data_IF_053522614701
#
_entry.id   IF_053522614701
#
_cell.length_a   1.000
_cell.length_b   1.000
_cell.length_c   1.000
_cell.angle_alpha   90.00
_cell.angle_beta   90.00
_cell.angle_gamma   90.00
#
_symmetry.space_group_name_H-M   'P 1'
#
loop_
_entity.id
_entity.type
_entity.pdbx_description
1 polymer ?
#
# COMPACT_ATOMS: atom_id res chain seq x y z
N UNK A 1 -5.45 25.80 13.98
CA UNK A 1 -3.83 25.63 13.43
C UNK A 1 -3.39 26.31 12.06
N UNK A 2 -4.22 26.37 10.95
CA UNK A 2 -4.06 26.74 9.91
C UNK A 2 -3.82 28.44 9.86
N UNK A 3 -4.59 28.95 10.54
CA UNK A 3 -4.55 30.44 10.84
C UNK A 3 -3.73 30.59 11.17
N UNK A 4 -3.08 29.92 12.45
CA UNK A 4 -2.15 30.71 13.28
C UNK A 4 -0.87 30.13 12.53
N UNK A 5 -0.73 28.99 11.37
CA UNK A 5 0.15 29.18 10.40
C UNK A 5 0.57 30.57 9.65
N UNK A 6 -0.42 30.88 8.77
CA UNK A 6 -1.35 31.70 8.12
C UNK A 6 -0.87 33.09 8.65
N UNK A 7 -0.74 33.34 10.33
CA UNK A 7 -0.41 34.31 10.76
C UNK A 7 1.32 34.56 11.44
N UNK A 8 1.88 33.22 10.94
CA UNK A 8 3.60 33.23 10.95
C UNK A 8 3.73 33.04 12.49
N UNK A 9 2.72 32.55 12.90
CA UNK A 9 3.00 32.14 14.26
C UNK A 9 3.35 30.37 14.88
N UNK A 10 3.61 29.70 13.54
CA UNK A 10 3.77 28.50 13.54
C UNK A 10 4.85 28.68 12.24
N UNK A 11 5.94 27.47 12.25
CA UNK A 11 7.05 27.24 11.50
C UNK A 11 6.91 26.09 11.09
N UNK A 12 6.11 25.37 9.47
CA UNK A 12 5.73 24.17 9.22
C UNK A 12 6.58 23.49 8.90
N UNK A 13 8.47 24.38 8.67
CA UNK A 13 9.54 23.29 8.35
C UNK A 13 10.56 22.85 9.73
N UNK A 14 9.96 23.87 10.78
CA UNK A 14 10.96 23.65 11.85
C UNK A 14 10.02 22.54 12.78
N UNK A 15 8.35 22.96 12.44
CA UNK A 15 7.15 22.01 14.01
C UNK A 15 6.42 21.06 13.12
N UNK A 16 7.17 20.84 12.14
CA UNK A 16 6.64 19.15 11.35
C UNK A 16 6.51 18.30 12.12
N UNK A 17 7.21 17.71 13.02
CA UNK A 17 7.47 16.59 13.44
C UNK A 17 6.76 16.87 14.86
N UNK A 18 6.49 17.84 15.24
CA UNK A 18 5.87 17.93 16.93
C UNK A 18 3.97 18.48 16.49
N UNK A 19 4.15 19.00 15.17
CA UNK A 19 2.64 19.10 14.76
C UNK A 19 1.98 18.18 13.95
N UNK A 20 2.77 17.60 13.50
CA UNK A 20 1.97 15.79 13.30
C UNK A 20 0.72 15.11 14.29
N UNK A 21 1.12 14.76 15.55
CA UNK A 21 -0.42 14.06 16.17
C UNK A 21 -1.25 14.90 16.69
N UNK A 22 -1.37 16.41 16.10
CA UNK A 22 -2.46 17.24 16.50
C UNK A 22 -3.02 17.48 15.24
N UNK A 23 -2.28 17.32 13.44
CA UNK A 23 -2.85 17.22 12.54
C UNK A 23 -3.81 15.69 12.86
N UNK A 24 -2.76 14.65 12.91
CA UNK A 24 -3.55 13.18 12.51
C UNK A 24 -5.18 13.69 14.66
N UNK A 25 -4.77 14.04 15.55
CA UNK A 25 -6.25 14.07 16.14
C UNK A 25 -7.48 15.34 15.37
N UNK A 26 -6.66 16.78 14.60
CA UNK A 26 -7.78 17.29 13.85
C UNK A 26 -7.99 16.58 13.19
N UNK A 27 -7.84 15.59 11.81
CA UNK A 27 -8.06 14.93 11.14
C UNK A 27 -9.29 14.28 11.39
N UNK A 28 -9.01 13.20 12.45
CA UNK A 28 -9.94 12.11 13.09
C UNK A 28 -11.42 13.19 13.77
N UNK A 29 -11.42 14.48 14.23
CA UNK A 29 -11.89 15.40 14.84
C UNK A 29 -13.14 15.77 13.56
N UNK A 30 -12.14 15.86 12.52
CA UNK A 30 -12.92 16.69 11.09
C UNK A 30 -13.59 15.50 10.85
N UNK A 31 -12.95 14.26 10.43
CA UNK A 31 -13.95 12.54 10.09
C UNK A 31 -15.13 12.45 10.80
N UNK A 32 -15.19 12.56 12.39
CA UNK A 32 -16.06 12.43 13.13
C UNK A 32 -17.17 13.50 12.96
N UNK A 33 -16.76 14.13 12.80
CA UNK A 33 -17.62 15.39 12.56
C UNK A 33 -18.30 15.45 11.35
N UNK A 34 -18.18 14.72 10.11
CA UNK A 34 -18.64 14.75 8.62
C UNK A 34 -19.51 13.47 9.43
N UNK A 35 -18.82 12.68 9.66
CA UNK A 35 -19.83 11.01 10.16
C UNK A 35 -21.21 11.50 10.89
N UNK A 36 -21.18 11.83 11.84
CA UNK A 36 -22.32 12.53 12.97
C UNK A 36 -23.23 13.84 11.56
N UNK A 37 -22.60 14.68 11.09
CA UNK A 37 -23.61 15.42 9.92
C UNK A 37 -24.17 14.16 8.87
N UNK A 38 -23.43 13.21 8.25
CA UNK A 38 -23.95 12.15 7.39
C UNK A 38 -25.18 11.30 7.78
N UNK A 39 -25.34 11.25 9.19
CA UNK A 39 -25.97 10.33 9.68
C UNK A 39 -27.86 11.51 9.99
N UNK A 40 -27.75 12.81 9.88
CA UNK A 40 -28.54 13.67 9.51
C UNK A 40 -28.76 14.35 7.94
N UNK A 41 -28.12 13.76 6.76
CA UNK A 41 -28.02 14.41 5.72
C UNK A 41 -29.78 14.19 5.09
N UNK A 42 -30.04 13.15 5.47
CA UNK A 42 -31.52 12.77 5.04
C UNK A 42 -32.40 14.59 4.72
N UNK A 43 -31.96 14.77 5.89
CA UNK A 43 -32.90 16.30 6.44
C UNK A 43 -32.21 17.27 5.79
N UNK A 44 -30.97 17.40 5.60
CA UNK A 44 -30.14 18.16 4.72
C UNK A 44 -30.32 18.75 3.34
N UNK A 45 -31.28 17.67 2.63
CA UNK A 45 -32.07 17.63 1.07
C UNK A 45 -32.34 19.18 0.70
N UNK A 46 -32.89 19.66 1.91
CA UNK A 46 -33.50 20.64 1.92
C UNK A 46 -32.93 22.28 2.10
N UNK A 47 -31.37 22.27 2.88
CA UNK A 47 -31.14 23.36 3.61
C UNK A 47 -30.22 24.00 3.15
N UNK A 48 -30.20 25.09 3.06
CA UNK A 48 -29.87 26.31 2.08
C UNK A 48 -28.56 26.27 2.09
N UNK A 49 -28.02 26.00 3.55
CA UNK A 49 -26.74 26.08 3.63
C UNK A 49 -25.75 25.09 3.14
N UNK A 50 -26.40 23.85 2.88
CA UNK A 50 -25.54 22.90 1.98
C UNK A 50 -25.40 23.28 0.30
N UNK A 51 -26.02 24.40 0.16
CA UNK A 51 -25.78 24.69 -1.76
C UNK A 51 -24.46 25.90 -1.13
N UNK A 52 -24.50 26.51 -0.14
CA UNK A 52 -23.09 27.48 -0.16
C UNK A 52 -22.03 26.87 0.54
N UNK A 53 -21.82 25.50 0.74
CA UNK A 53 -20.63 24.43 1.32
C UNK A 53 -19.83 24.53 0.07
N UNK A 54 -20.17 24.33 -1.12
CA UNK A 54 -18.49 24.17 -2.05
C UNK A 54 -18.20 25.28 -2.07
N UNK A 55 -18.34 27.02 -1.79
CA UNK A 55 -18.39 27.93 -2.11
C UNK A 55 -16.73 28.13 -1.29
N UNK A 56 -17.57 27.58 0.27
CA UNK A 56 -16.74 27.43 1.62
C UNK A 56 -15.50 26.32 1.74
N UNK A 57 -15.38 25.23 1.32
CA UNK A 57 -14.32 24.38 1.06
C UNK A 57 -13.31 24.32 -0.18
N UNK A 58 -14.31 24.89 -1.15
CA UNK A 58 -13.16 24.84 -2.59
C UNK A 58 -11.91 25.71 -2.44
N UNK A 59 -11.81 26.72 -1.40
CA UNK A 59 -10.59 27.13 -0.91
C UNK A 59 -9.42 25.85 -0.38
N UNK A 60 -9.88 24.76 0.25
CA UNK A 60 -9.34 23.95 0.58
C UNK A 60 -8.24 23.74 -0.27
N UNK A 61 -8.49 23.62 -2.05
CA UNK A 61 -7.51 23.24 -3.22
C UNK A 61 -7.00 24.24 -3.69
N UNK A 62 -7.36 25.65 -3.51
CA UNK A 62 -7.05 27.26 -4.06
C UNK A 62 -6.07 27.51 -3.38
N UNK A 63 -5.75 26.89 -2.34
CA UNK A 63 -4.84 27.54 -1.47
C UNK A 63 -3.22 26.83 -1.69
N UNK A 64 -2.10 27.54 -2.07
CA UNK A 64 -1.07 27.05 -2.46
C UNK A 64 -0.05 27.31 -0.71
N UNK A 65 -0.37 26.07 0.04
CA UNK A 65 0.07 25.99 1.49
C UNK A 65 0.42 24.75 1.57
N UNK A 66 0.67 24.08 2.92
CA UNK A 66 0.94 23.19 3.98
C UNK A 66 -0.10 22.48 4.23
N UNK A 67 -0.02 20.90 4.44
CA UNK A 67 -1.21 19.86 4.38
C UNK A 67 -1.73 19.68 2.81
N UNK A 68 -1.47 19.53 2.50
CA UNK A 68 -1.92 19.53 1.02
C UNK A 68 -2.62 17.94 0.68
N UNK A 69 -1.97 17.02 1.36
CA UNK A 69 -2.92 15.74 1.41
C UNK A 69 -3.90 15.81 2.19
N UNK A 70 -3.68 16.44 3.40
CA UNK A 70 -5.12 16.65 4.03
C UNK A 70 -6.12 17.57 3.74
N UNK A 71 -5.72 18.43 3.07
CA UNK A 71 -6.54 19.53 2.26
C UNK A 71 -7.32 18.55 1.46
N UNK A 72 -7.08 17.50 0.76
CA UNK A 72 -7.56 16.88 -0.31
C UNK A 72 -8.25 16.04 -0.04
N UNK A 73 -8.00 15.64 1.05
CA UNK A 73 -8.92 14.28 1.61
C UNK A 73 -10.03 15.18 2.47
N UNK A 74 -9.94 16.15 3.05
CA UNK A 74 -10.76 16.56 3.58
C UNK A 74 -12.27 17.13 2.48
N UNK A 75 -11.35 17.53 1.44
CA UNK A 75 -12.74 18.23 0.15
C UNK A 75 -12.84 16.52 -0.30
N UNK A 76 -12.30 15.69 -0.83
CA UNK A 76 -13.05 14.66 -0.72
C UNK A 76 -13.74 13.95 -0.05
N UNK A 77 -13.72 13.90 1.47
CA UNK A 77 -14.30 13.49 2.32
C UNK A 77 -15.83 13.83 2.49
N UNK A 78 -15.92 15.47 2.38
CA UNK A 78 -17.41 16.52 1.89
C UNK A 78 -18.16 16.13 1.37
N UNK A 79 -17.14 16.12 0.10
CA UNK A 79 -18.34 15.55 -1.26
C UNK A 79 -19.06 14.13 -0.71
N UNK A 80 -18.00 13.76 -1.08
CA UNK A 80 -18.36 12.27 -0.78
C UNK A 80 -19.60 11.58 0.31
N UNK A 81 -19.60 12.72 1.41
CA UNK A 81 -20.06 11.98 2.43
C UNK A 81 -21.25 12.92 2.46
N UNK A 82 -21.50 14.56 2.57
CA UNK A 82 -22.16 15.39 2.27
C UNK A 82 -23.05 16.17 0.68
N UNK A 83 -22.31 16.09 0.05
CA UNK A 83 -22.42 16.60 -1.83
C UNK A 83 -22.64 15.95 -3.00
N UNK A 84 -22.59 15.05 -2.32
CA UNK A 84 -22.78 14.10 -3.71
C UNK A 84 -23.84 14.16 -5.02
N UNK A 85 -24.49 14.89 -4.90
CA UNK A 85 -25.79 15.18 -5.46
C UNK A 85 -25.22 15.44 -6.95
N UNK A 86 -25.67 14.85 -8.11
CA UNK A 86 -25.35 14.76 -9.54
C UNK A 86 -25.02 16.31 -9.93
N UNK A 87 -26.28 17.19 -9.46
CA UNK A 87 -26.41 18.75 -9.51
C UNK A 87 -25.31 19.50 -9.31
N UNK A 88 -24.85 19.17 -8.20
CA UNK A 88 -23.67 20.07 -7.60
C UNK A 88 -22.24 19.48 -7.72
N UNK A 89 -21.88 18.14 -7.94
CA UNK A 89 -20.67 17.47 -8.92
C UNK A 89 -20.96 18.29 -9.97
N UNK A 90 -21.49 18.10 -10.82
CA UNK A 90 -21.65 18.79 -12.37
C UNK A 90 -20.92 20.27 -12.03
N UNK A 91 -21.97 21.08 -11.07
CA UNK A 91 -21.66 22.13 -11.39
C UNK A 91 -20.23 22.94 -10.63
N UNK A 92 -19.75 22.04 -9.87
CA UNK A 92 -18.45 21.94 -9.29
C UNK A 92 -17.70 21.47 -10.32
N UNK A 93 -17.56 20.94 -10.81
CA UNK A 93 -16.86 19.90 -12.00
C UNK A 93 -16.44 21.32 -13.43
N UNK A 94 -17.36 22.25 -13.46
CA UNK A 94 -17.11 22.98 -14.37
C UNK A 94 -16.49 24.16 -13.40
N UNK A 95 -16.95 24.15 -12.21
CA UNK A 95 -16.05 25.65 -11.54
C UNK A 95 -14.27 25.28 -11.89
N UNK A 96 -14.31 23.88 -11.28
CA UNK A 96 -12.37 23.70 -10.91
C UNK A 96 -12.28 23.11 -12.45
N UNK A 97 -13.29 22.88 -13.42
CA UNK A 97 -12.38 22.92 -14.88
C UNK A 97 -11.61 24.00 -15.56
N UNK A 98 -12.43 25.09 -14.79
CA UNK A 98 -11.79 26.79 -15.48
C UNK A 98 -10.83 27.13 -14.54
N UNK A 99 -10.63 26.94 -13.40
CA UNK A 99 -10.00 27.05 -12.60
C UNK A 99 -8.68 26.47 -12.80
N UNK A 100 -8.64 25.14 -13.33
CA UNK A 100 -7.61 24.66 -14.03
C UNK A 100 -6.50 24.90 -14.99
N UNK A 101 -7.75 25.59 -16.05
CA UNK A 101 -7.48 26.43 -17.12
C UNK A 101 -6.43 27.61 -16.66
N UNK A 102 -6.66 27.98 -15.41
CA UNK A 102 -6.02 29.13 -15.05
C UNK A 102 -4.66 28.82 -14.46
N UNK A 103 -4.79 28.29 -13.94
CA UNK A 103 -3.30 27.50 -12.85
C UNK A 103 -3.33 25.84 -12.87
N UNK A 104 -2.13 25.48 -12.98
CA UNK A 104 -1.92 24.24 -12.83
C UNK A 104 -1.65 23.71 -11.20
N UNK A 105 -2.33 23.11 -10.04
CA UNK A 105 -2.01 22.09 -8.86
C UNK A 105 -2.10 21.26 -8.62
N UNK A 106 -1.93 20.17 -8.03
CA UNK A 106 -2.48 18.53 -7.48
C UNK A 106 -3.14 18.88 -6.96
N UNK A 107 -3.36 19.72 -5.61
CA UNK A 107 -4.62 19.85 -5.30
C UNK A 107 -5.71 19.68 -5.73
N UNK A 108 -5.91 20.52 -7.00
CA UNK A 108 -7.11 21.00 -7.61
C UNK A 108 -7.25 20.39 -8.65
N UNK A 109 -6.00 18.99 -9.72
CA UNK A 109 -6.22 17.83 -10.44
C UNK A 109 -6.93 17.17 -9.32
N UNK A 110 -6.76 16.57 -8.29
CA UNK A 110 -7.33 15.98 -7.49
C UNK A 110 -8.70 15.91 -6.85
N UNK A 111 -9.12 17.27 -6.45
CA UNK A 111 -10.44 17.80 -6.19
C UNK A 111 -10.95 17.50 -7.32
N UNK A 112 -10.70 17.92 -8.67
CA UNK A 112 -11.51 17.61 -10.26
C UNK A 112 -11.93 16.10 -10.14
N UNK A 113 -10.65 15.18 -10.01
CA UNK A 113 -10.86 13.72 -10.46
C UNK A 113 -11.76 13.05 -9.30
N UNK A 114 -11.18 13.64 -7.88
CA UNK A 114 -12.48 13.14 -6.79
C UNK A 114 -14.02 13.68 -7.51
N UNK A 115 -14.36 14.69 -8.42
CA UNK A 115 -15.80 14.50 -8.61
C UNK A 115 -16.02 13.25 -9.51
N UNK A 116 -15.23 13.11 -10.91
CA UNK A 116 -15.28 12.43 -11.78
C UNK A 116 -15.46 11.11 -11.00
N UNK A 117 -14.55 10.88 -9.81
CA UNK A 117 -15.07 9.05 -9.20
C UNK A 117 -16.16 9.13 -8.36
N UNK A 118 -17.07 10.32 -7.69
CA UNK A 118 -18.27 10.10 -6.94
C UNK A 118 -19.20 10.06 -8.29
N UNK A 119 -19.27 10.49 -10.24
CA UNK A 119 -19.68 10.05 -11.03
C UNK A 119 -19.93 9.08 -11.22
N UNK A 120 -18.50 7.83 -11.45
CA UNK A 120 -17.88 6.68 -11.37
C UNK A 120 -17.55 6.74 -13.29
N UNK A 121 -16.88 7.83 -13.30
CA UNK A 121 -16.40 8.18 -14.65
C UNK A 121 -14.75 7.98 -14.61
N UNK A 122 -14.28 6.33 -14.11
CA UNK A 122 -13.38 5.89 -14.13
C UNK A 122 -12.33 6.13 -14.95
N UNK A 123 -12.85 5.86 -16.42
CA UNK A 123 -11.70 6.06 -17.59
C UNK A 123 -11.35 7.64 -17.74
N UNK A 124 -12.08 8.44 -17.34
CA UNK A 124 -11.84 9.67 -16.73
C UNK A 124 -10.21 9.91 -16.15
N UNK A 125 -10.34 9.45 -15.18
CA UNK A 125 -9.25 9.42 -14.53
C UNK A 125 -8.08 8.27 -14.47
N UNK A 126 -8.91 7.34 -15.00
CA UNK A 126 -7.30 6.86 -15.59
C UNK A 126 -6.58 7.08 -16.93
N UNK A 127 -7.34 7.66 -17.68
CA UNK A 127 -6.62 8.45 -18.67
C UNK A 127 -5.63 9.83 -18.23
N UNK A 128 -5.76 10.17 -17.57
CA UNK A 128 -4.95 11.06 -16.57
C UNK A 128 -3.84 10.23 -15.50
N UNK A 129 -4.00 9.24 -15.00
CA UNK A 129 -3.64 8.18 -13.77
C UNK A 129 -2.26 7.30 -14.62
N UNK A 130 -1.81 7.54 -15.73
CA UNK A 130 -0.47 7.44 -16.26
C UNK A 130 0.02 8.28 -16.59
N UNK A 131 0.02 9.40 -16.18
CA UNK A 131 0.89 10.62 -15.84
C UNK A 131 1.23 11.28 -14.53
N UNK A 132 0.66 10.34 -13.31
CA UNK A 132 0.59 10.59 -12.12
C UNK A 132 1.96 10.11 -11.85
N UNK A 133 2.45 11.14 -10.83
CA UNK A 133 3.83 10.50 -9.97
C UNK A 133 3.87 9.84 -9.24
N UNK A 134 4.50 8.86 -9.04
CA UNK A 134 4.76 7.65 -7.91
C UNK A 134 4.27 8.75 -6.48
N UNK A 135 4.31 9.60 -6.48
CA UNK A 135 4.14 10.45 -5.31
C UNK A 135 2.41 10.37 -4.44
N UNK A 136 2.09 10.54 -6.17
CA UNK A 136 0.56 10.18 -5.78
C UNK A 136 -0.17 9.21 -5.48
N UNK A 137 0.38 8.45 -5.19
CA UNK A 137 -0.35 7.07 -4.77
C UNK A 137 -1.38 7.13 -3.33
N UNK A 138 -0.73 7.65 -2.45
CA UNK A 138 -1.79 8.25 -1.03
C UNK A 138 -2.73 8.81 -1.60
N UNK A 139 -2.80 9.86 -2.56
CA UNK A 139 -4.02 10.45 -2.86
C UNK A 139 -5.55 9.34 -3.49
N UNK A 140 -4.49 8.11 -3.86
CA UNK A 140 -6.05 7.24 -4.11
C UNK A 140 -6.05 6.28 -3.29
N UNK A 141 -6.07 6.57 -1.82
CA UNK A 141 -6.36 5.54 -0.38
C UNK A 141 -7.57 5.45 -0.56
N UNK A 142 -8.48 7.10 -0.03
CA UNK A 142 -9.63 7.64 -0.27
C UNK A 142 -10.76 6.68 -1.32
N UNK A 143 -10.32 6.71 -2.52
CA UNK A 143 -11.22 6.41 -3.42
C UNK A 143 -10.83 4.64 -3.12
N UNK A 144 -10.19 4.32 -3.14
CA UNK A 144 -9.93 2.78 -2.82
C UNK A 144 -10.60 2.78 -0.88
N UNK A 145 -10.18 3.30 -0.06
CA UNK A 145 -11.30 2.92 1.37
C UNK A 145 -12.46 2.87 0.77
N UNK A 146 -12.97 4.38 -0.05
CA UNK A 146 -14.72 4.03 -0.20
C UNK A 146 -15.35 3.13 -1.13
N UNK A 147 -14.68 2.58 -2.54
CA UNK A 147 -14.97 1.32 -2.69
C UNK A 147 -15.05 0.20 -1.57
N UNK A 148 -14.32 -0.05 -0.62
CA UNK A 148 -13.84 -1.39 -0.06
C UNK A 148 -15.29 -1.23 0.65
N UNK A 149 -15.37 -0.45 1.50
CA UNK A 149 -16.72 -0.11 2.44
C UNK A 149 -18.47 0.37 1.53
N UNK A 150 -17.94 0.25 0.15
CA UNK A 150 -19.99 -0.10 -0.36
C UNK A 150 -19.43 -1.60 -0.90
N UNK A 151 -18.44 -1.78 -0.78
CA UNK A 151 -18.67 -3.36 -1.49
C UNK A 151 -17.94 -3.59 -2.56
N UNK A 152 -17.45 -2.79 -3.78
CA UNK A 152 -17.92 -2.79 -5.30
C UNK A 152 -16.26 -3.00 -5.49
N UNK A 153 -16.29 -4.48 -5.34
CA UNK A 153 -15.37 -5.04 -5.39
C UNK A 153 -15.07 -5.55 -7.37
N UNK A 154 -15.85 -4.76 -7.98
CA UNK A 154 -15.56 -5.11 -9.35
C UNK A 154 -14.99 -3.91 -9.80
N UNK A 155 -15.62 -2.71 -9.03
CA UNK A 155 -14.74 -1.52 -9.97
C UNK A 155 -13.12 -1.49 -8.92
N UNK A 156 -12.95 -1.77 -8.03
CA UNK A 156 -11.97 -1.44 -7.10
C UNK A 156 -10.69 -2.79 -7.61
N UNK A 157 -11.51 -4.36 -7.88
CA UNK A 157 -10.56 -5.05 -8.74
C UNK A 157 -9.77 -4.08 -10.19
N UNK A 158 -10.04 -3.02 -11.31
CA UNK A 158 -9.93 -2.40 -12.22
C UNK A 158 -8.67 -1.32 -11.65
N UNK A 159 -9.39 -0.58 -9.96
CA UNK A 159 -8.99 0.35 -9.71
C UNK A 159 -7.38 -0.56 -9.19
N UNK A 160 -7.26 -1.57 -8.67
CA UNK A 160 -5.72 -2.29 -8.21
C UNK A 160 -4.98 -2.16 -9.57
N UNK A 161 -5.75 -2.43 -10.77
CA UNK A 161 -4.76 -2.95 -12.15
C UNK A 161 -4.17 -1.66 -12.69
N UNK A 162 -4.92 -0.72 -12.50
CA UNK A 162 -4.30 0.67 -12.29
C UNK A 162 -3.51 2.00 -11.86
N UNK A 163 -3.40 1.44 -10.78
CA UNK A 163 -2.82 1.79 -9.41
C UNK A 163 -1.73 0.77 -9.25
N UNK A 164 -1.18 -0.21 -9.98
CA UNK A 164 -0.13 -1.41 -9.64
C UNK A 164 1.02 -0.79 -10.14
N UNK A 165 0.82 0.15 -11.23
CA UNK A 165 2.63 0.82 -11.57
C UNK A 165 2.86 2.10 -10.81
N UNK A 166 1.97 2.78 -10.08
CA UNK A 166 2.45 3.75 -9.34
C UNK A 166 2.37 3.22 -8.00
N UNK A 167 2.39 2.71 -7.81
CA UNK A 167 2.29 1.59 -6.48
C UNK A 167 4.19 1.31 -6.28
N UNK A 168 4.38 0.36 -7.55
CA UNK A 168 5.84 -0.10 -7.94
C UNK A 168 6.72 0.89 -7.61
N UNK A 169 6.30 2.65 -8.60
CA UNK A 169 6.98 3.52 -8.56
C UNK A 169 7.24 3.97 -7.09
N UNK A 170 6.19 3.88 -6.80
CA UNK A 170 6.28 4.79 -5.02
C UNK A 170 7.83 4.23 -4.24
N UNK A 171 7.81 2.89 -4.66
CA UNK A 171 8.54 1.77 -3.49
C UNK A 171 10.28 2.59 -4.42
N UNK A 172 10.08 3.07 -5.46
CA UNK A 172 11.62 3.70 -6.13
C UNK A 172 11.66 4.77 -5.44
N UNK A 173 10.99 5.77 -4.73
CA UNK A 173 11.60 7.27 -4.95
C UNK A 173 12.46 7.03 -3.69
N UNK A 174 13.03 8.30 -3.93
CA UNK A 174 14.20 8.62 -2.41
C UNK A 174 13.89 9.06 -1.28
N UNK A 175 12.94 8.25 -0.63
CA UNK A 175 12.74 8.59 0.56
C UNK A 175 12.72 8.00 1.66
N UNK A 176 13.11 8.08 2.82
CA UNK A 176 13.28 6.84 3.78
C UNK A 176 12.38 5.85 3.88
N UNK A 177 12.85 4.67 4.58
CA UNK A 177 12.14 3.54 4.18
C UNK A 177 11.55 3.03 4.76
N UNK A 178 11.10 3.97 6.37
CA UNK A 178 9.57 3.83 7.18
C UNK A 178 8.37 4.80 6.29
N UNK A 179 8.92 5.68 5.85
CA UNK A 179 7.89 6.43 4.98
C UNK A 179 7.45 5.45 3.90
N UNK A 180 8.33 5.14 3.15
CA UNK A 180 7.53 4.36 2.08
C UNK A 180 6.67 3.08 2.60
N UNK A 181 7.81 2.37 3.36
CA UNK A 181 6.67 0.96 4.49
C UNK A 181 5.60 1.86 4.80
N UNK A 182 5.51 2.40 5.61
CA UNK A 182 3.69 3.08 6.30
C UNK A 182 3.07 3.39 4.83
N UNK A 183 3.37 4.24 4.11
CA UNK A 183 2.38 4.27 2.89
C UNK A 183 2.04 2.93 2.30
N UNK A 184 2.56 1.98 1.63
CA UNK A 184 2.48 0.57 1.27
C UNK A 184 2.00 -0.11 1.91
N UNK A 185 2.02 -0.34 3.74
CA UNK A 185 1.64 -0.58 4.43
C UNK A 185 -0.05 -0.54 4.60
N UNK A 186 -0.38 1.17 4.32
CA UNK A 186 -2.18 1.17 4.27
C UNK A 186 -2.10 1.04 3.21
N UNK A 187 -1.44 0.62 1.95
CA UNK A 187 -2.36 -0.08 0.92
C UNK A 187 -2.76 -1.14 0.61
N UNK A 188 -1.74 -2.12 1.32
CA UNK A 188 -2.12 -3.23 1.89
C UNK A 188 -3.15 -4.01 2.71
N UNK A 189 -3.37 -2.91 3.99
CA UNK A 189 -4.49 -3.05 4.46
C UNK A 189 -6.00 -3.27 3.69
N UNK A 190 -5.96 -2.39 2.62
CA UNK A 190 -6.85 -2.08 1.78
C UNK A 190 -7.00 -3.33 0.58
N UNK A 191 -5.79 -3.56 0.48
CA UNK A 191 -5.99 -4.52 -0.29
C UNK A 191 -5.87 -5.92 0.11
N UNK A 192 -5.87 -6.14 1.23
CA UNK A 192 -5.88 -7.31 1.96
C UNK A 192 -7.38 -7.68 2.25
N UNK A 193 -8.40 -6.30 2.56
CA UNK A 193 -10.07 -6.25 2.88
C UNK A 193 -10.52 -6.64 1.42
N UNK A 194 -9.99 -6.34 0.30
CA UNK A 194 -10.27 -6.65 -0.99
C UNK A 194 -9.99 -8.21 -0.98
N UNK A 195 -8.89 -8.70 -1.33
CA UNK A 195 -8.33 -10.37 -1.16
C UNK A 195 -9.01 -11.24 -0.21
N UNK A 196 -9.38 -10.93 1.30
CA UNK A 196 -10.41 -11.74 1.93
C UNK A 196 -11.57 -11.66 1.78
N UNK A 197 -12.55 -10.85 0.54
CA UNK A 197 -13.70 -11.26 0.29
C UNK A 197 -13.74 -11.81 -1.25
N UNK A 198 -12.82 -11.15 -1.77
CA UNK A 198 -12.52 -12.51 -3.73
C UNK A 198 -11.81 -13.23 -3.82
N UNK A 199 -10.95 -13.47 -2.91
CA UNK A 199 -9.97 -14.42 -3.04
C UNK A 199 -8.99 -14.47 -3.69
N UNK A 200 -8.72 -12.77 -4.67
CA UNK A 200 -7.87 -12.74 -5.67
C UNK A 200 -6.60 -12.80 -5.52
N UNK A 201 -5.51 -13.76 -4.73
CA UNK A 201 -4.70 -14.56 -4.56
C UNK A 201 -3.27 -13.87 -5.63
N UNK A 202 -3.70 -13.72 -6.86
CA UNK A 202 -2.83 -13.52 -8.01
C UNK A 202 -2.95 -11.38 -7.74
N UNK A 203 -3.63 -11.30 -7.45
CA UNK A 203 -3.42 -9.68 -7.31
C UNK A 203 -2.45 -9.46 -6.25
N UNK A 204 -2.68 -9.96 -4.89
CA UNK A 204 -2.13 -10.04 -3.92
C UNK A 204 -0.48 -10.25 -4.40
N UNK A 205 -0.44 -11.40 -4.44
CA UNK A 205 1.28 -11.61 -5.12
C UNK A 205 1.66 -11.07 -6.04
N UNK A 206 1.15 -10.59 -7.05
CA UNK A 206 1.49 -9.34 -7.70
C UNK A 206 2.32 -7.71 -7.15
N UNK A 207 1.06 -7.18 -6.05
CA UNK A 207 1.05 -6.44 -5.34
C UNK A 207 2.43 -6.51 -4.19
N UNK A 208 2.74 -7.92 -3.72
CA UNK A 208 3.72 -8.27 -2.55
C UNK A 208 5.19 -8.50 -2.80
N UNK A 209 4.86 -9.19 -4.01
CA UNK A 209 6.46 -9.25 -4.98
C UNK A 209 6.61 -7.76 -5.39
N UNK A 210 6.05 -7.44 -5.95
CA UNK A 210 6.64 -5.90 -6.94
C UNK A 210 7.02 -4.80 -6.21
N UNK A 211 6.32 -4.49 -4.66
CA UNK A 211 6.41 -3.80 -3.53
C UNK A 211 7.54 -4.54 -2.52
N UNK A 212 8.49 -5.52 -2.97
CA UNK A 212 9.77 -5.81 -1.86
C UNK A 212 10.55 -4.61 -1.94
N UNK A 213 10.83 -4.11 -1.04
CA UNK A 213 11.16 -4.92 0.26
C UNK A 213 10.43 -4.94 1.20
N UNK A 214 9.46 -3.88 1.40
CA UNK A 214 8.71 -3.56 1.87
C UNK A 214 7.24 -4.08 2.36
N UNK A 215 6.96 -5.04 1.51
CA UNK A 215 6.27 -6.25 1.92
C UNK A 215 6.49 -7.60 2.22
N UNK A 216 7.85 -7.61 2.46
CA UNK A 216 8.61 -8.70 2.97
C UNK A 216 7.74 -9.45 3.54
N UNK A 217 6.91 -8.90 5.01
CA UNK A 217 6.52 -9.53 6.21
C UNK A 217 4.97 -10.09 5.61
N UNK A 218 4.62 -9.62 4.56
CA UNK A 218 3.32 -9.91 4.42
C UNK A 218 3.32 -11.05 2.84
N UNK A 219 4.33 -10.72 2.29
CA UNK A 219 4.52 -11.88 1.39
C UNK A 219 5.12 -13.09 1.99
N UNK A 220 6.39 -12.56 2.94
CA UNK A 220 7.03 -13.83 3.53
C UNK A 220 5.72 -15.09 3.99
N UNK A 221 5.00 -14.44 4.97
CA UNK A 221 3.91 -15.27 5.83
C UNK A 221 3.01 -16.05 4.73
N UNK A 222 2.34 -15.27 3.88
CA UNK A 222 1.41 -15.72 2.69
C UNK A 222 2.31 -16.67 2.16
N UNK A 223 3.52 -16.90 1.91
CA UNK A 223 4.64 -17.59 0.93
C UNK A 223 4.80 -19.20 1.50
N UNK A 224 4.91 -18.63 2.76
CA UNK A 224 4.93 -20.08 3.90
C UNK A 224 3.66 -20.49 4.39
N UNK A 225 2.60 -20.13 4.24
CA UNK A 225 1.01 -20.62 4.77
C UNK A 225 0.90 -21.44 3.16
N UNK A 226 1.40 -20.84 1.95
CA UNK A 226 1.27 -21.55 1.10
C UNK A 226 2.01 -22.97 0.47
N UNK A 227 2.66 -22.95 1.54
CA UNK A 227 3.75 -24.02 1.44
C UNK A 227 4.87 -23.85 -0.08
N UNK A 228 5.11 -22.59 -0.24
CA UNK A 228 5.57 -22.60 -1.46
C UNK A 228 7.47 -22.09 -0.85
N UNK A 229 7.56 -22.89 -0.16
CA UNK A 229 8.99 -23.17 0.72
C UNK A 229 10.46 -22.56 0.13
N UNK A 230 10.52 -22.93 -1.65
CA UNK A 230 11.59 -22.31 -2.41
C UNK A 230 11.42 -20.82 -2.26
N UNK A 231 10.51 -20.40 -2.44
CA UNK A 231 10.63 -18.88 -2.68
C UNK A 231 10.10 -18.26 -1.50
N UNK A 232 9.77 -18.59 -0.59
CA UNK A 232 10.22 -18.67 1.18
C UNK A 232 11.59 -18.03 1.19
N UNK A 233 12.26 -19.21 0.97
CA UNK A 233 13.83 -18.73 1.21
C UNK A 233 14.48 -18.00 0.24
N UNK A 234 13.57 -18.03 -1.25
CA UNK A 234 14.64 -17.12 -1.62
C UNK A 234 14.73 -15.64 -1.29
N UNK A 235 12.92 -15.18 -1.58
CA UNK A 235 12.56 -14.22 -1.28
C UNK A 235 13.64 -13.32 0.86
N UNK A 236 13.68 -14.45 1.17
CA UNK A 236 14.46 -13.55 2.87
C UNK A 236 16.07 -14.11 2.20
N UNK A 237 16.43 -14.74 1.21
CA UNK A 237 18.01 -14.25 0.53
C UNK A 237 17.92 -13.19 -0.07
N UNK A 238 17.32 -12.38 -0.45
CA UNK A 238 16.99 -11.70 -1.48
C UNK A 238 16.87 -10.11 -0.49
N UNK A 239 16.56 -10.10 0.38
CA UNK A 239 16.40 -9.19 1.38
C UNK A 239 17.77 -9.32 2.49
N UNK A 240 18.71 -10.05 2.27
CA UNK A 240 20.03 -10.11 2.94
C UNK A 240 20.23 -11.52 4.25
N UNK A 241 18.99 -11.98 4.54
CA UNK A 241 18.81 -12.92 5.52
C UNK A 241 19.65 -14.06 4.89
N UNK A 242 21.04 -14.37 5.77
CA UNK A 242 21.16 -15.49 5.66
C UNK A 242 20.28 -17.16 6.33
N UNK A 243 20.41 -18.28 6.49
CA UNK A 243 20.13 -19.07 6.23
C UNK A 243 19.97 -19.40 8.00
N UNK A 244 21.03 -19.00 9.00
CA UNK A 244 20.97 -19.13 10.30
C UNK A 244 20.17 -18.27 10.85
N UNK A 245 19.56 -16.70 10.31
CA UNK A 245 19.15 -15.70 10.96
C UNK A 245 17.47 -16.29 10.69
N UNK A 246 16.85 -17.23 9.80
CA UNK A 246 16.03 -17.48 9.24
C UNK A 246 15.36 -18.52 10.63
N UNK A 247 13.98 -18.10 11.32
CA UNK A 247 13.29 -18.66 12.08
C UNK A 247 14.21 -20.77 12.53
N UNK A 248 14.17 -21.13 13.40
CA UNK A 248 14.46 -22.48 13.27
C UNK A 248 13.46 -23.43 13.27
N UNK A 249 12.01 -22.93 13.82
CA UNK A 249 11.31 -24.07 13.75
C UNK A 249 10.35 -23.97 12.12
N UNK A 250 10.36 -23.35 11.69
CA UNK A 250 10.32 -23.49 10.24
C UNK A 250 10.90 -24.09 9.06
N UNK A 251 12.66 -23.75 9.62
CA UNK A 251 13.65 -24.22 8.32
C UNK A 251 13.56 -25.99 9.39
N UNK A 252 13.47 -26.25 10.31
CA UNK A 252 12.62 -27.89 10.80
C UNK A 252 11.81 -28.20 10.31
N UNK A 253 10.45 -27.54 9.62
CA UNK A 253 9.55 -28.16 9.11
C UNK A 253 9.21 -28.05 7.83
N UNK A 254 10.03 -27.12 7.02
CA UNK A 254 10.18 -27.03 5.86
C UNK A 254 11.52 -28.52 5.10
N UNK A 255 12.83 -28.63 6.31
CA UNK A 255 13.47 -29.55 6.15
C UNK A 255 12.77 -31.03 6.29
N UNK A 256 11.75 -31.27 7.05
CA UNK A 256 10.51 -32.41 7.32
C UNK A 256 9.76 -32.50 6.06
N UNK A 257 9.29 -31.40 5.62
CA UNK A 257 7.71 -31.33 4.27
C UNK A 257 8.40 -31.55 3.02
N UNK A 258 9.98 -30.71 3.05
CA UNK A 258 10.40 -30.08 1.88
C UNK A 258 11.84 -30.20 1.25
N UNK A 259 12.67 -30.95 1.80
CA UNK A 259 13.77 -30.78 2.17
C UNK A 259 14.50 -29.96 0.89
N UNK A 260 13.73 -30.34 -0.70
CA UNK A 260 14.16 -29.79 -1.37
C UNK A 260 15.07 -28.31 -1.42
N UNK A 261 14.23 -28.03 -1.18
CA UNK A 261 13.91 -25.85 -0.91
C UNK A 261 15.01 -25.40 -0.58
N UNK A 262 15.65 -26.08 1.08
CA UNK A 262 16.57 -25.70 1.46
C UNK A 262 18.15 -25.78 0.71
N UNK A 263 18.35 -26.38 -0.20
CA UNK A 263 19.35 -27.34 -0.81
C UNK A 263 20.17 -26.19 -0.80
N UNK A 264 19.50 -25.27 -2.09
CA UNK A 264 20.34 -23.62 -2.50
C UNK A 264 20.88 -22.77 -1.29
N UNK A 265 19.95 -22.90 -0.72
CA UNK A 265 20.43 -21.63 0.39
C UNK A 265 21.27 -22.29 1.01
N UNK A 266 21.81 -23.34 1.63
CA UNK A 266 22.84 -24.08 2.47
C UNK A 266 24.21 -24.26 0.98
N UNK A 267 23.94 -23.93 -0.11
CA UNK A 267 24.67 -23.86 -1.26
C UNK A 267 25.57 -22.96 -1.18
N UNK A 268 24.90 -21.76 -1.49
CA UNK A 268 25.00 -20.24 -0.81
C UNK A 268 25.76 -20.04 0.43
N UNK A 269 25.35 -20.34 1.40
CA UNK A 269 26.23 -19.99 2.88
C UNK A 269 27.72 -20.63 2.68
N UNK A 270 27.25 -22.52 2.20
CA UNK A 270 28.93 -23.28 2.06
C UNK A 270 29.88 -22.25 1.04
N UNK A 271 29.28 -22.12 -0.15
CA UNK A 271 30.25 -20.79 -0.89
C UNK A 271 30.41 -19.76 0.11
N UNK A 272 29.66 -19.00 0.30
CA UNK A 272 29.96 -17.61 1.33
C UNK A 272 31.09 -17.77 2.43
N UNK A 273 31.06 -18.90 3.48
CA UNK A 273 32.18 -19.38 3.98
C UNK A 273 33.24 -19.75 3.18
N UNK A 274 33.35 -20.36 2.46
CA UNK A 274 34.42 -20.82 1.79
C UNK A 274 35.20 -19.73 1.11
N UNK A 275 34.62 -18.73 0.39
CA UNK A 275 35.20 -17.14 0.03
C UNK A 275 35.74 -16.51 1.34
N UNK A 276 35.71 -16.19 2.30
CA UNK A 276 36.12 -15.97 3.56
C UNK A 276 37.42 -16.42 4.04
N UNK A 277 37.85 -17.56 3.18
CA UNK A 277 39.53 -17.90 2.98
C UNK A 277 40.08 -17.89 4.55
N UNK A 278 39.34 -18.00 5.61
CA UNK A 278 40.01 -18.57 6.88
C UNK A 278 39.17 -19.56 7.76
N UNK A 279 40.20 -19.80 8.83
CA UNK A 279 39.89 -21.24 9.37
C UNK A 279 39.08 -21.44 9.76
N UNK A 280 38.18 -20.33 10.51
CA UNK A 280 36.59 -20.21 11.24
C UNK A 280 35.45 -20.85 10.50
N UNK A 281 35.88 -19.88 8.98
CA UNK A 281 35.10 -19.97 7.94
C UNK A 281 34.73 -21.47 6.98
N UNK A 282 36.07 -22.62 6.91
CA UNK A 282 36.05 -23.48 6.59
C UNK A 282 35.04 -24.13 7.64
N UNK A 283 35.31 -24.44 8.74
CA UNK A 283 34.44 -25.07 10.00
C UNK A 283 32.82 -24.89 10.25
N UNK A 284 32.57 -23.70 9.53
CA UNK A 284 31.36 -23.27 9.33
C UNK A 284 30.70 -24.09 8.04
N UNK A 285 31.49 -23.43 7.07
CA UNK A 285 31.36 -24.63 5.38
C UNK A 285 31.20 -26.12 5.94
N UNK A 286 32.15 -26.86 6.73
CA UNK A 286 32.12 -28.08 6.94
C UNK A 286 30.74 -28.37 7.60
N UNK A 287 30.47 -27.49 8.60
CA UNK A 287 28.83 -27.89 8.76
C UNK A 287 27.63 -27.77 8.24
N UNK A 288 27.96 -27.11 7.62
CA UNK A 288 26.77 -26.81 6.54
C UNK A 288 26.82 -27.86 5.51
N UNK A 289 28.02 -28.13 4.87
CA UNK A 289 28.26 -29.58 4.05
C UNK A 289 27.18 -31.09 4.68
N UNK A 290 27.71 -30.97 6.28
CA UNK A 290 26.75 -32.23 6.69
C UNK A 290 25.10 -32.02 6.88
N UNK A 291 25.04 -30.68 6.81
CA UNK A 291 23.47 -30.38 7.02
C UNK A 291 23.02 -30.80 5.68
N UNK A 292 23.65 -30.24 4.42
CA UNK A 292 23.42 -30.57 2.64
C UNK A 292 23.20 -31.91 2.90
N UNK A 293 24.22 -32.97 3.15
CA UNK A 293 24.51 -34.33 3.19
C UNK A 293 23.19 -34.76 3.64
N UNK A 294 22.76 -34.47 4.92
CA UNK A 294 21.01 -35.05 5.54
C UNK A 294 20.18 -34.38 4.42
N UNK A 295 20.11 -33.58 4.06
CA UNK A 295 19.09 -33.13 3.50
C UNK A 295 19.00 -33.81 1.84
N UNK A 296 20.18 -33.96 1.44
CA UNK A 296 20.04 -35.16 0.71
C UNK A 296 19.86 -36.40 0.36
N UNK A 297 20.40 -36.83 1.73
CA UNK A 297 19.63 -38.35 2.43
C UNK A 297 18.13 -38.31 2.37
N UNK A 298 17.54 -37.06 3.01
CA UNK A 298 16.13 -36.95 3.06
C UNK A 298 15.59 -37.16 2.08
N UNK A 299 15.88 -36.45 0.50
CA UNK A 299 15.33 -36.24 -0.74
C UNK A 299 15.54 -37.71 -1.14
N UNK A 300 16.30 -38.42 -1.49
CA UNK A 300 16.59 -39.71 -1.54
C UNK A 300 15.75 -40.45 -1.34
N UNK A 301 15.50 -40.86 -0.05
CA UNK A 301 14.27 -41.81 1.03
C UNK A 301 13.21 -41.24 0.31
N UNK A 302 12.53 -40.05 -0.08
CA UNK A 302 11.21 -39.50 -0.43
C UNK A 302 10.65 -40.12 -1.91
N UNK A 303 11.94 -39.82 -2.80
CA UNK A 303 11.52 -40.77 -3.89
C UNK A 303 11.45 -41.95 -4.52
N UNK A 304 12.31 -42.58 -3.44
CA UNK A 304 12.24 -43.86 -3.47
C UNK A 304 10.53 -44.55 -2.31
N UNK A 305 10.24 -43.29 -2.04
CA UNK A 305 8.68 -43.83 -0.92
C UNK A 305 7.52 -43.37 -1.96
N UNK A 306 8.10 -42.35 -3.04
CA UNK A 306 6.33 -42.17 -3.79
C UNK A 306 6.59 -43.03 -5.32
N UNK A 307 7.46 -44.16 -5.54
CA UNK A 307 7.81 -44.76 -6.48
C UNK A 307 7.18 -46.09 -6.28
N UNK A 308 7.09 -46.37 -5.14
CA UNK A 308 6.27 -47.60 -4.59
C UNK A 308 4.28 -47.92 -4.74
N UNK A 309 3.95 -46.65 -5.14
CA UNK A 309 2.41 -46.64 -5.97
C UNK A 309 2.25 -46.55 -7.35
N UNK A 310 3.30 -46.92 -8.05
CA UNK A 310 2.86 -46.95 -9.69
C UNK A 310 3.19 -48.55 -10.00
N UNK A 311 2.80 -48.91 -9.79
CA UNK A 311 2.63 -50.30 -10.19
C UNK A 311 1.25 -51.11 -10.18
#
# INVERSE_FOLDING_TARGET
MFTLIEAGKLNPEQDFYSLNPYVEQLMDTIYSSIDKLKTYALSFALDPFLDKTPDVIRPLLLKEEIFQYERIRVFGEIWSALLSRPKWVAREQEILKKEAGRRFSPELQFGRLHLEFLQKNDDVIFAEADQFPPEALPYTFQWLSEMTAKKDWKRLKTWYQQIEPIAMGYTKLDKPFKEIRDVIGELFLLLNAYVQQTNDQALFERFAAGCLPYTFTEYSHHLYEKKRYAEWIEIHSLVGFSINEMDKMMLKEIAASDPEALIPAYHREVAFFIDQKNRSSYKEAARYLKKLRTLYKKRKSRRCGSGIFSC
#
